data_IF_767032147450
#
_entry.id   IF_767032147450
#
_cell.length_a   1.000
_cell.length_b   1.000
_cell.length_c   1.000
_cell.angle_alpha   90.00
_cell.angle_beta   90.00
_cell.angle_gamma   90.00
#
_symmetry.space_group_name_H-M   'P 1'
#
loop_
_entity.id
_entity.type
_entity.pdbx_description
1 polymer ?
#
# COMPACT_ATOMS: atom_id res chain seq x y z
N UNK A 1 -0.77 5.63 -1.84
CA UNK A 1 -0.23 4.53 -2.11
C UNK A 1 -0.26 3.64 -1.03
N UNK A 2 -0.14 2.34 -1.45
CA UNK A 2 -0.27 1.28 0.11
C UNK A 2 -1.70 1.24 1.05
N UNK A 3 -2.57 2.02 0.25
CA UNK A 3 -3.87 2.38 1.31
C UNK A 3 -5.06 1.48 0.19
N UNK A 4 -5.75 0.75 1.91
CA UNK A 4 -6.77 -0.12 1.12
C UNK A 4 -7.80 0.67 0.63
N UNK A 5 -8.68 0.15 0.14
CA UNK A 5 -9.86 0.83 -1.15
C UNK A 5 -10.16 -0.06 -0.93
N UNK A 6 -11.91 -0.10 -0.35
CA UNK A 6 -12.98 -0.53 -0.71
C UNK A 6 -14.11 -0.71 -2.18
N UNK A 7 -14.93 -1.30 -2.40
CA UNK A 7 -15.53 -1.57 -3.46
C UNK A 7 -16.48 -0.51 -3.79
N UNK A 8 -15.94 0.54 -4.85
CA UNK A 8 -16.52 2.06 -4.89
C UNK A 8 -15.67 3.05 -5.11
N UNK A 9 -14.73 3.20 -3.96
CA UNK A 9 -14.09 3.66 -4.02
C UNK A 9 -12.88 4.71 -5.38
N UNK A 10 -13.75 5.27 -5.51
CA UNK A 10 -12.30 6.10 -6.42
C UNK A 10 -11.00 6.32 -6.11
N UNK A 11 -10.02 5.53 -7.16
CA UNK A 11 -8.97 5.23 -7.25
C UNK A 11 -8.12 6.66 -8.13
N UNK A 12 -9.19 7.06 -9.30
CA UNK A 12 -8.12 8.17 -10.04
C UNK A 12 -9.83 8.46 -11.03
N UNK A 13 -9.17 9.74 -11.33
CA UNK A 13 -9.99 10.57 -12.65
C UNK A 13 -9.06 10.67 -13.70
N UNK A 14 -9.88 9.82 -15.08
CA UNK A 14 -9.26 9.59 -16.39
C UNK A 14 -9.89 10.49 -17.32
N UNK A 15 -9.29 11.98 -17.58
CA UNK A 15 -9.55 13.02 -18.78
C UNK A 15 -10.05 12.52 -19.99
N UNK A 16 -10.90 12.70 -21.10
CA UNK A 16 -10.75 12.66 -22.31
C UNK A 16 -10.35 13.60 -22.95
N UNK A 17 -9.97 13.35 -24.24
CA UNK A 17 -9.44 14.49 -24.90
C UNK A 17 -9.91 15.67 -25.33
N UNK A 18 -11.53 15.94 -24.95
CA UNK A 18 -11.85 17.07 -24.56
C UNK A 18 -12.12 17.90 -23.37
N UNK A 19 -10.95 17.34 -22.67
CA UNK A 19 -10.74 18.39 -21.32
C UNK A 19 -9.86 19.30 -21.73
N UNK A 20 -9.74 20.76 -21.46
CA UNK A 20 -8.92 21.58 -21.39
C UNK A 20 -8.73 22.66 -20.58
N UNK A 21 -7.73 23.08 -20.05
CA UNK A 21 -7.64 24.21 -18.97
C UNK A 21 -8.33 25.44 -19.61
N UNK A 22 -8.47 26.05 -20.75
CA UNK A 22 -9.14 26.65 -21.23
C UNK A 22 -10.78 26.39 -20.99
N UNK A 23 -11.33 25.08 -20.75
CA UNK A 23 -12.82 25.06 -20.37
C UNK A 23 -13.04 24.84 -18.68
N UNK A 24 -11.81 25.04 -17.68
CA UNK A 24 -11.85 25.33 -16.56
C UNK A 24 -11.66 26.82 -15.92
N UNK A 25 -11.41 27.41 -17.01
CA UNK A 25 -11.11 28.76 -16.48
C UNK A 25 -12.64 29.62 -16.94
N UNK A 26 -12.98 28.80 -17.70
CA UNK A 26 -14.95 29.38 -18.47
C UNK A 26 -15.24 28.79 -17.04
N UNK A 27 -15.63 27.68 -16.47
CA UNK A 27 -16.24 27.45 -15.29
C UNK A 27 -16.09 28.43 -14.34
N UNK A 28 -14.32 29.03 -14.02
CA UNK A 28 -14.26 29.88 -12.66
C UNK A 28 -14.54 30.85 -13.19
N UNK A 29 -14.64 31.51 -14.55
CA UNK A 29 -15.32 33.21 -14.75
C UNK A 29 -16.36 33.13 -14.59
N UNK A 30 -17.56 31.78 -14.80
CA UNK A 30 -18.69 31.51 -14.71
C UNK A 30 -19.41 31.94 -13.20
N UNK A 31 -18.66 31.14 -12.16
CA UNK A 31 -18.33 31.30 -11.06
C UNK A 31 -18.00 32.71 -10.55
N UNK A 32 -17.16 32.95 -10.86
CA UNK A 32 -16.82 34.80 -10.68
C UNK A 32 -17.88 35.88 -10.97
N UNK A 33 -18.45 35.63 -12.07
CA UNK A 33 -19.53 36.45 -12.37
C UNK A 33 -20.97 36.11 -11.56
N UNK A 34 -20.80 34.70 -11.15
CA UNK A 34 -22.37 34.36 -10.35
C UNK A 34 -22.06 34.77 -8.88
N UNK A 35 -20.43 34.94 -8.42
CA UNK A 35 -20.20 35.93 -7.30
C UNK A 35 -20.86 37.61 -7.21
N UNK A 36 -19.83 37.95 -8.39
CA UNK A 36 -20.28 39.27 -8.17
C UNK A 36 -21.49 40.20 -8.68
N UNK A 37 -22.07 39.18 -9.50
CA UNK A 37 -23.20 39.45 -9.83
C UNK A 37 -24.52 39.42 -8.03
N UNK A 38 -24.23 38.08 -7.02
CA UNK A 38 -24.27 38.26 -5.75
C UNK A 38 -24.21 39.09 -5.05
N UNK A 39 -23.36 39.81 -5.22
CA UNK A 39 -22.56 40.68 -4.20
C UNK A 39 -23.24 42.41 -5.12
N UNK A 40 -23.51 42.18 -5.77
CA UNK A 40 -24.26 43.57 -6.57
C UNK A 40 -25.50 43.56 -5.80
N UNK A 41 -26.42 42.16 -5.92
CA UNK A 41 -28.19 42.02 -5.52
C UNK A 41 -27.58 42.40 -4.01
N UNK A 42 -26.92 42.14 -3.30
CA UNK A 42 -26.33 42.17 -1.58
C UNK A 42 -26.72 43.39 -1.49
N UNK A 43 -25.85 44.15 -2.31
CA UNK A 43 -25.24 45.19 -1.59
C UNK A 43 -26.37 46.64 -2.36
N UNK A 44 -27.38 45.96 -3.10
CA UNK A 44 -28.26 46.98 -3.50
C UNK A 44 -29.78 46.43 -2.09
N UNK A 45 -29.66 45.39 -1.50
CA UNK A 45 -30.52 45.62 -0.19
C UNK A 45 -30.42 46.57 0.53
N UNK A 46 -31.42 46.63 1.06
CA UNK A 46 -31.98 47.76 2.01
C UNK A 46 -31.57 46.95 3.34
N UNK A 47 -32.67 45.70 3.14
CA UNK A 47 -33.00 44.76 4.32
C UNK A 47 -32.19 43.99 4.99
N UNK A 48 -31.64 44.00 6.10
CA UNK A 48 -31.27 43.31 6.61
C UNK A 48 -31.58 41.40 7.09
N UNK A 49 -30.71 40.63 6.04
CA UNK A 49 -31.17 39.17 6.10
C UNK A 49 -29.96 38.61 6.74
N UNK A 50 -30.90 38.42 7.97
CA UNK A 50 -30.49 37.21 9.01
C UNK A 50 -29.84 36.05 8.60
N UNK A 51 -30.53 35.23 7.89
CA UNK A 51 -30.08 34.07 7.15
C UNK A 51 -29.25 33.81 6.47
N UNK A 52 -29.03 34.81 5.22
CA UNK A 52 -28.17 35.30 4.46
C UNK A 52 -26.82 35.60 4.96
N UNK A 53 -26.91 36.40 6.05
CA UNK A 53 -25.80 36.01 6.77
C UNK A 53 -25.05 35.33 7.79
N UNK A 54 -25.83 34.07 7.87
CA UNK A 54 -25.46 33.03 8.77
C UNK A 54 -25.22 32.19 7.99
N UNK A 55 -25.63 32.19 6.68
CA UNK A 55 -25.22 31.29 5.56
C UNK A 55 -24.24 31.63 4.87
N UNK A 56 -23.35 32.71 4.81
CA UNK A 56 -22.29 33.46 4.42
C UNK A 56 -21.21 32.96 5.46
N UNK A 57 -21.54 32.85 6.74
CA UNK A 57 -20.24 33.00 8.11
C UNK A 57 -20.28 31.24 7.50
N UNK A 58 -21.27 30.42 7.51
CA UNK A 58 -20.81 28.79 7.79
C UNK A 58 -20.11 28.62 6.29
N UNK A 59 -19.92 29.33 5.69
CA UNK A 59 -19.54 28.90 4.00
C UNK A 59 -17.99 29.64 4.33
N UNK A 60 -17.72 30.94 5.17
CA UNK A 60 -16.52 31.30 5.39
C UNK A 60 -15.58 30.34 6.61
N UNK A 61 -16.67 29.79 7.73
CA UNK A 61 -15.81 29.07 8.08
C UNK A 61 -15.50 27.92 8.21
N UNK A 62 -16.27 26.89 7.08
CA UNK A 62 -15.66 25.67 6.61
C UNK A 62 -14.61 25.67 5.74
N UNK A 63 -14.68 27.07 4.94
CA UNK A 63 -13.52 27.15 4.05
C UNK A 63 -12.04 27.42 4.90
N UNK A 64 -12.39 28.39 6.24
CA UNK A 64 -11.16 28.31 6.66
C UNK A 64 -10.82 27.28 7.50
N UNK A 65 -11.37 25.62 7.73
CA UNK A 65 -11.65 25.07 8.37
C UNK A 65 -10.66 24.26 7.46
N UNK A 66 -11.44 24.05 5.69
CA UNK A 66 -10.39 23.38 5.07
C UNK A 66 -8.91 23.84 4.52
N UNK A 67 -9.29 25.06 4.67
CA UNK A 67 -7.49 25.65 4.64
C UNK A 67 -6.56 25.63 5.53
N UNK A 68 -7.02 25.34 6.73
CA UNK A 68 -6.33 24.91 7.79
C UNK A 68 -5.25 23.14 7.75
N UNK A 69 -6.88 22.45 7.23
CA UNK A 69 -6.14 21.25 6.76
C UNK A 69 -5.16 20.96 5.61
N UNK A 70 -5.68 21.70 4.49
CA UNK A 70 -4.59 22.22 3.24
C UNK A 70 -3.36 22.81 3.69
N UNK A 71 -2.94 23.10 4.62
CA UNK A 71 -1.61 23.73 5.90
C UNK A 71 -1.18 22.50 6.54
N UNK A 72 -1.72 21.91 6.61
CA UNK A 72 -1.23 20.48 7.80
C UNK A 72 -1.85 20.43 9.06
N UNK A 73 -2.71 21.27 9.19
CA UNK A 73 -3.75 20.84 10.98
C UNK A 73 -4.06 19.04 10.46
N UNK A 74 -4.29 18.93 11.96
CA UNK A 74 -4.64 17.41 12.15
C UNK A 74 -6.46 17.64 11.70
N UNK A 75 -6.73 16.64 10.87
CA UNK A 75 -8.23 15.93 10.82
C UNK A 75 -8.50 15.11 9.22
N UNK A 76 -9.36 15.08 8.77
CA UNK A 76 -10.10 14.68 7.91
C UNK A 76 -10.63 15.66 7.04
N UNK A 77 -9.23 15.54 5.47
CA UNK A 77 -10.05 16.27 4.73
C UNK A 77 -10.99 16.27 4.01
N UNK A 78 -11.05 15.02 3.63
CA UNK A 78 -12.30 14.71 3.02
C UNK A 78 -13.47 14.73 3.32
N UNK A 79 -13.79 14.61 4.96
CA UNK A 79 -14.94 14.64 4.89
C UNK A 79 -14.92 16.43 5.67
N UNK A 80 -14.32 17.17 5.66
CA UNK A 80 -14.05 18.84 6.14
C UNK A 80 -14.43 19.30 4.63
N UNK A 81 -14.16 18.89 3.59
CA UNK A 81 -14.48 19.45 2.00
C UNK A 81 -15.83 19.10 1.98
N UNK A 82 -16.40 17.88 1.91
CA UNK A 82 -18.17 17.51 1.87
C UNK A 82 -18.92 18.42 2.93
N UNK A 83 -18.36 18.55 4.04
CA UNK A 83 -19.05 19.46 4.62
C UNK A 83 -19.14 21.34 3.95
N UNK A 84 -18.09 21.61 3.62
CA UNK A 84 -17.97 22.78 3.01
C UNK A 84 -18.59 22.88 1.81
N UNK A 85 -18.69 21.94 0.75
CA UNK A 85 -19.52 21.65 -0.10
C UNK A 85 -21.22 21.69 -0.06
N UNK A 86 -21.72 21.02 1.56
CA UNK A 86 -23.11 21.38 1.44
C UNK A 86 -22.82 22.85 2.35
N UNK A 87 -22.22 23.35 2.65
CA UNK A 87 -22.65 24.86 3.46
C UNK A 87 -22.71 25.91 1.89
N UNK A 88 -21.85 25.49 1.01
CA UNK A 88 -21.77 26.56 -0.31
C UNK A 88 -23.25 26.18 -1.05
N UNK A 89 -23.38 24.27 -1.06
CA UNK A 89 -24.74 24.29 -1.66
C UNK A 89 -26.04 24.84 -1.29
N UNK A 90 -26.10 25.05 0.42
CA UNK A 90 -27.55 25.60 1.14
C UNK A 90 -27.28 27.10 1.24
N UNK A 91 -25.96 27.80 0.50
CA UNK A 91 -25.86 29.36 0.74
C UNK A 91 -26.50 29.40 -0.77
N UNK A 92 -26.56 28.70 -2.48
CA UNK A 92 -26.87 29.07 -3.78
C UNK A 92 -28.30 28.63 -3.47
N UNK A 93 -28.86 27.42 -2.75
CA UNK A 93 -30.13 27.23 -2.99
C UNK A 93 -30.76 28.31 -2.26
N UNK A 94 -30.83 28.79 -1.27
CA UNK A 94 -31.35 29.89 -0.81
C UNK A 94 -31.19 31.43 -1.33
N UNK A 95 -29.95 31.11 -2.35
CA UNK A 95 -29.99 32.84 -3.38
C UNK A 95 -30.80 32.59 -4.19
N UNK A 96 -30.78 31.28 -4.79
CA UNK A 96 -32.02 30.81 -5.86
C UNK A 96 -33.28 31.13 -5.67
N UNK A 97 -33.66 30.67 -4.48
CA UNK A 97 -34.77 31.11 -4.03
C UNK A 97 -35.22 32.27 -3.78
N UNK A 98 -34.69 32.88 -3.06
CA UNK A 98 -34.80 34.47 -2.94
C UNK A 98 -35.06 34.95 -4.38
N UNK A 99 -33.77 35.20 -5.00
CA UNK A 99 -33.86 35.76 -6.45
C UNK A 99 -34.51 35.31 -7.75
N UNK A 100 -35.02 34.30 -7.53
CA UNK A 100 -36.09 33.61 -8.24
C UNK A 100 -36.50 34.05 -9.47
N UNK A 101 -36.78 35.05 -9.80
CA UNK A 101 -37.12 36.29 -10.36
C UNK A 101 -36.54 36.61 -11.44
N UNK A 102 -35.12 36.52 -10.60
CA UNK A 102 -34.00 37.62 -11.39
C UNK A 102 -33.67 36.60 -12.78
N UNK A 103 -33.70 37.25 -13.64
CA UNK A 103 -33.53 36.49 -15.24
C UNK A 103 -32.20 36.27 -15.66
N UNK A 104 -31.16 37.65 -15.19
CA UNK A 104 -29.83 37.53 -15.27
C UNK A 104 -28.98 36.55 -14.00
N UNK A 105 -29.61 36.53 -12.95
CA UNK A 105 -28.95 35.41 -11.75
C UNK A 105 -29.39 34.27 -12.57
N UNK A 106 -30.72 33.72 -12.79
CA UNK A 106 -30.92 32.35 -13.44
C UNK A 106 -29.82 31.84 -14.99
N UNK A 107 -29.82 32.70 -15.90
CA UNK A 107 -28.81 32.64 -16.97
C UNK A 107 -27.42 32.43 -16.38
N UNK A 108 -26.83 32.68 -14.96
CA UNK A 108 -25.47 32.78 -15.27
C UNK A 108 -25.55 31.32 -14.24
N UNK A 109 -26.20 30.94 -13.63
CA UNK A 109 -26.63 29.97 -13.57
C UNK A 109 -26.83 28.31 -14.48
N UNK A 110 -27.49 28.88 -15.20
CA UNK A 110 -27.76 27.91 -16.51
C UNK A 110 -26.65 27.91 -17.32
N UNK A 111 -25.41 28.70 -17.49
CA UNK A 111 -24.37 28.78 -18.43
C UNK A 111 -23.49 28.03 -17.46
N UNK A 112 -23.38 27.94 -15.85
CA UNK A 112 -22.08 27.75 -15.08
C UNK A 112 -22.74 25.92 -15.40
N UNK A 113 -24.12 25.73 -14.94
CA UNK A 113 -24.34 24.19 -15.28
C UNK A 113 -24.25 23.73 -16.30
N UNK A 114 -24.33 24.14 -17.23
CA UNK A 114 -24.16 23.73 -18.74
C UNK A 114 -21.98 23.19 -18.90
N UNK A 115 -21.73 24.37 -18.44
CA UNK A 115 -20.44 24.27 -18.73
C UNK A 115 -20.39 23.27 -17.73
N UNK A 116 -20.14 22.94 -16.38
CA UNK A 116 -19.82 22.22 -15.57
C UNK A 116 -20.54 20.88 -15.63
N UNK A 117 -21.47 20.30 -16.10
CA UNK A 117 -22.02 19.44 -17.11
C UNK A 117 -21.50 18.64 -18.20
N UNK A 118 -20.67 19.40 -19.23
CA UNK A 118 -20.14 19.38 -19.95
C UNK A 118 -18.56 19.34 -19.80
N UNK A 119 -18.05 19.49 -18.70
CA UNK A 119 -16.34 18.87 -18.38
C UNK A 119 -17.13 17.71 -17.49
N UNK A 120 -17.87 17.65 -16.66
CA UNK A 120 -18.39 16.63 -16.27
C UNK A 120 -18.09 15.17 -17.49
N UNK A 121 -18.59 15.52 -18.37
CA UNK A 121 -18.94 14.26 -19.15
C UNK A 121 -17.24 13.50 -19.98
N UNK A 122 -16.50 14.41 -19.75
CA UNK A 122 -14.86 14.28 -19.85
C UNK A 122 -14.64 13.28 -18.86
N UNK A 123 -15.06 13.74 -17.42
CA UNK A 123 -14.26 12.83 -16.74
C UNK A 123 -14.78 11.69 -16.18
N UNK A 124 -13.71 10.60 -15.90
CA UNK A 124 -14.17 9.26 -16.00
C UNK A 124 -13.64 8.78 -15.04
N UNK A 125 -14.38 8.44 -13.65
CA UNK A 125 -13.97 8.27 -12.23
C UNK A 125 -13.37 6.79 -12.55
N UNK A 126 -12.51 5.94 -12.41
CA UNK A 126 -12.25 4.64 -12.16
C UNK A 126 -12.45 3.90 -10.84
N UNK A 127 -13.08 3.03 -10.89
CA UNK A 127 -13.61 2.98 -9.16
C UNK A 127 -13.01 1.17 -8.63
N UNK A 128 -12.44 0.99 -7.57
CA UNK A 128 -12.72 -0.10 -7.16
C UNK A 128 -13.58 -1.41 -7.23
N UNK A 129 -13.41 -2.13 -7.57
CA UNK A 129 -14.70 -3.04 -8.06
C UNK A 129 -14.56 -4.57 -6.96
N UNK A 130 -13.54 -4.35 -5.89
CA UNK A 130 -13.77 -5.08 -4.39
C UNK A 130 -12.44 -4.56 -3.77
N UNK A 131 -12.66 -4.91 -2.20
CA UNK A 131 -11.19 -4.36 -1.27
C UNK A 131 -9.89 -4.75 -2.00
N UNK A 132 -9.04 -3.69 -1.95
CA UNK A 132 -7.65 -4.09 -2.43
C UNK A 132 -6.96 -2.88 -2.22
N UNK A 133 -5.21 -3.54 -2.19
CA UNK A 133 -4.56 -2.18 -1.66
C UNK A 133 -4.26 -1.58 -3.27
N UNK A 134 -4.20 -0.46 -3.18
CA UNK A 134 -3.87 0.44 -4.42
C UNK A 134 -2.58 0.71 -4.41
N UNK A 135 -1.78 0.82 -5.39
CA UNK A 135 -0.33 1.15 -5.83
C UNK A 135 -0.36 1.28 -7.47
N UNK A 136 0.10 3.02 -7.06
CA UNK A 136 0.71 3.56 -8.53
C UNK A 136 1.91 3.73 -8.90
N UNK A 137 2.74 2.50 -8.16
CA UNK A 137 4.02 2.04 -8.79
C UNK A 137 3.64 0.91 -9.79
N UNK A 138 4.09 1.49 -11.03
CA UNK A 138 3.89 0.73 -12.24
C UNK A 138 5.28 0.56 -12.45
N UNK A 139 6.12 -0.60 -13.03
CA UNK A 139 7.12 -1.07 -13.76
C UNK A 139 6.95 -1.91 -15.16
N UNK A 140 5.98 -2.36 -15.67
CA UNK A 140 5.87 -2.64 -16.97
C UNK A 140 5.31 -4.16 -16.68
N UNK A 141 5.25 -4.94 -15.84
CA UNK A 141 5.14 -6.26 -16.02
C UNK A 141 3.47 -6.75 -14.93
N UNK A 142 3.02 -5.63 -14.63
CA UNK A 142 1.55 -5.73 -14.24
C UNK A 142 0.57 -6.62 -15.37
N UNK A 143 1.11 -6.58 -16.36
CA UNK A 143 0.42 -7.94 -17.97
C UNK A 143 0.76 -9.26 -17.38
N UNK A 144 2.50 -8.93 -16.98
CA UNK A 144 2.58 -10.49 -16.88
C UNK A 144 2.44 -11.21 -15.48
N UNK A 145 2.88 -10.61 -14.34
CA UNK A 145 3.05 -10.95 -12.94
C UNK A 145 1.27 -10.97 -12.78
N UNK A 146 0.56 -12.11 -13.23
CA UNK A 146 -0.83 -12.06 -12.79
C UNK A 146 -1.32 -13.63 -12.43
N UNK A 147 -1.95 -13.77 -10.94
CA UNK A 147 -2.09 -15.34 -10.45
C UNK A 147 -2.84 -16.25 -11.73
N UNK A 148 -2.83 -15.57 -13.00
CA UNK A 148 -3.28 -17.23 -13.80
C UNK A 148 -1.81 -17.40 -14.97
N UNK A 149 -0.88 -15.99 -14.71
CA UNK A 149 0.00 -16.05 -15.62
C UNK A 149 1.34 -17.17 -14.80
N UNK A 150 1.77 -16.60 -13.74
CA UNK A 150 2.69 -16.66 -12.85
C UNK A 150 3.03 -18.77 -12.83
N UNK A 151 1.88 -19.41 -13.02
CA UNK A 151 2.42 -20.39 -13.21
C UNK A 151 2.98 -21.10 -14.44
N UNK A 152 3.02 -20.74 -15.59
CA UNK A 152 3.03 -20.89 -16.77
C UNK A 152 4.73 -20.73 -17.18
N UNK A 153 5.98 -19.71 -15.97
CA UNK A 153 6.73 -19.67 -16.27
C UNK A 153 7.88 -20.61 -16.28
N UNK A 154 8.75 -20.58 -17.12
CA UNK A 154 10.15 -21.54 -16.81
C UNK A 154 11.22 -20.91 -16.15
N UNK A 155 12.12 -21.47 -15.39
CA UNK A 155 13.28 -21.18 -14.84
C UNK A 155 13.99 -19.80 -15.60
N UNK A 156 13.96 -20.10 -16.79
CA UNK A 156 15.09 -19.27 -17.77
C UNK A 156 14.00 -17.84 -18.49
N UNK A 157 13.13 -17.82 -18.22
CA UNK A 157 11.77 -16.89 -18.61
C UNK A 157 11.83 -15.74 -16.66
N UNK A 158 12.19 -16.91 -15.79
CA UNK A 158 11.82 -15.96 -14.63
C UNK A 158 13.46 -14.72 -14.09
N UNK A 159 14.36 -15.72 -14.94
CA UNK A 159 15.69 -15.16 -14.72
C UNK A 159 15.45 -13.95 -16.01
N UNK A 160 15.26 -14.23 -17.11
CA UNK A 160 14.74 -13.07 -17.78
C UNK A 160 13.98 -11.94 -17.05
N UNK A 161 13.47 -12.12 -16.31
CA UNK A 161 12.52 -10.98 -15.60
C UNK A 161 13.20 -10.45 -14.56
N UNK A 162 14.08 -10.80 -14.07
CA UNK A 162 14.96 -10.65 -12.78
C UNK A 162 15.69 -9.95 -13.50
N UNK A 163 16.66 -10.18 -14.69
CA UNK A 163 17.02 -9.03 -15.11
C UNK A 163 16.86 -8.18 -16.03
N UNK A 164 15.46 -7.78 -15.83
CA UNK A 164 14.68 -6.49 -16.45
C UNK A 164 13.96 -6.61 -17.94
N UNK A 165 14.22 -7.97 -18.01
CA UNK A 165 13.46 -8.36 -19.22
C UNK A 165 12.14 -8.42 -19.31
N UNK A 166 10.93 -7.69 -19.81
CA UNK A 166 9.99 -7.78 -20.09
C UNK A 166 9.14 -8.95 -20.89
N UNK A 167 8.49 -9.66 -20.59
CA UNK A 167 7.78 -10.43 -21.51
C UNK A 167 7.05 -9.69 -22.66
N UNK A 168 6.92 -10.58 -24.06
CA UNK A 168 6.04 -9.72 -24.61
C UNK A 168 4.31 -9.49 -24.44
N UNK A 169 4.02 -8.43 -24.54
CA UNK A 169 2.43 -8.12 -24.41
C UNK A 169 1.24 -8.59 -25.47
N UNK A 170 1.83 -9.16 -26.50
CA UNK A 170 0.91 -9.19 -27.72
C UNK A 170 0.34 -7.59 -27.72
N UNK A 171 -0.07 -8.05 -29.50
CA UNK A 171 -0.76 -7.39 -30.22
C UNK A 171 -2.01 -6.43 -29.37
N UNK A 172 -2.30 -7.23 -28.81
CA UNK A 172 -3.93 -6.51 -27.82
C UNK A 172 -3.62 -5.94 -26.95
N UNK A 173 -2.36 -5.57 -26.08
CA UNK A 173 -2.28 -4.55 -24.76
C UNK A 173 -0.97 -3.18 -25.42
N UNK A 174 -0.78 -3.63 -27.42
CA UNK A 174 0.31 -2.31 -27.55
C UNK A 174 -0.70 -0.85 -27.32
N UNK A 175 0.04 -0.14 -26.64
CA UNK A 175 -0.55 1.45 -26.43
C UNK A 175 -1.24 1.43 -25.25
N UNK A 176 -1.49 0.59 -24.44
CA UNK A 176 -2.26 0.64 -23.20
C UNK A 176 -0.49 1.30 -22.00
N UNK A 177 -1.21 1.89 -21.34
CA UNK A 177 -0.21 2.19 -20.15
C UNK A 177 -0.87 1.80 -18.70
N UNK A 178 -0.58 1.10 -18.16
CA UNK A 178 -1.08 1.13 -16.78
C UNK A 178 -0.85 2.26 -16.30
N UNK A 179 -1.87 2.38 -14.92
CA UNK A 179 -2.15 3.36 -14.43
C UNK A 179 -1.94 3.34 -12.83
N UNK A 180 -2.35 2.09 -12.61
CA UNK A 180 -2.20 1.54 -10.95
C UNK A 180 -2.67 -0.06 -11.25
N UNK A 181 -2.17 -0.13 -10.18
CA UNK A 181 -1.95 -1.76 -9.34
C UNK A 181 -3.04 -1.86 -8.58
N UNK A 182 -4.08 -2.96 -8.42
CA UNK A 182 -5.07 -3.38 -6.95
C UNK A 182 -4.35 -4.82 -6.85
N UNK A 183 -4.15 -4.72 -5.74
CA UNK A 183 -3.14 -5.72 -5.14
C UNK A 183 -4.88 -6.60 -3.92
N UNK A 184 -4.55 -7.83 -3.93
CA UNK A 184 -5.61 -8.51 -3.59
C UNK A 184 -4.83 -8.52 -2.38
N UNK A 185 -5.09 -8.61 -0.72
CA UNK A 185 -4.69 -8.86 0.34
C UNK A 185 -4.51 -10.00 0.61
N UNK A 186 -3.25 -10.82 0.67
CA UNK A 186 -3.24 -12.17 1.70
C UNK A 186 -3.44 -13.27 0.37
N UNK A 187 -3.46 -12.52 -0.75
CA UNK A 187 -3.38 -13.83 -1.82
C UNK A 187 -1.51 -12.98 -3.15
N UNK A 188 -1.00 -13.28 -2.36
CA UNK A 188 1.08 -13.21 -3.02
C UNK A 188 1.50 -14.40 -3.55
N UNK A 189 2.19 -14.15 -4.65
CA UNK A 189 2.84 -15.34 -5.15
C UNK A 189 4.32 -14.93 -5.03
N UNK A 190 5.41 -15.91 -4.68
CA UNK A 190 6.41 -15.18 -5.08
C UNK A 190 7.35 -16.49 -6.28
N UNK A 191 7.89 -15.85 -7.06
CA UNK A 191 8.86 -16.93 -7.98
C UNK A 191 10.02 -17.22 -7.65
N UNK A 192 10.58 -18.05 -6.93
CA UNK A 192 12.07 -17.94 -6.63
C UNK A 192 12.64 -19.10 -7.19
N UNK A 193 13.67 -18.08 -8.29
CA UNK A 193 15.32 -19.27 -8.48
C UNK A 193 16.39 -19.14 -7.59
N UNK A 194 16.56 -21.04 -7.44
CA UNK A 194 17.45 -21.30 -6.82
C UNK A 194 18.55 -22.18 -7.73
N UNK A 195 19.45 -22.15 -6.74
CA UNK A 195 20.99 -22.57 -7.41
C UNK A 195 21.26 -23.44 -6.60
N UNK A 196 20.67 -24.75 -6.42
CA UNK A 196 20.56 -25.80 -5.70
C UNK A 196 20.45 -26.95 -6.13
N UNK A 197 21.39 -27.62 -6.41
CA UNK A 197 20.88 -29.16 -7.14
C UNK A 197 20.65 -30.25 -6.18
N UNK A 198 20.51 -30.01 -4.76
CA UNK A 198 20.36 -31.11 -3.94
C UNK A 198 19.14 -30.57 -3.08
N UNK A 199 18.56 -29.52 -3.19
CA UNK A 199 17.49 -29.34 -2.68
C UNK A 199 16.33 -29.74 -3.29
N UNK A 200 15.07 -30.51 -2.68
CA UNK A 200 13.92 -30.95 -3.63
C UNK A 200 12.57 -30.97 -2.35
N UNK A 201 12.21 -29.59 -2.63
CA UNK A 201 10.97 -29.14 -1.89
C UNK A 201 9.53 -29.91 -2.58
N UNK A 202 8.70 -30.41 -1.79
CA UNK A 202 7.55 -30.68 -1.66
C UNK A 202 6.23 -29.96 -2.09
N UNK A 203 5.74 -29.96 -2.74
CA UNK A 203 4.32 -29.36 -2.84
C UNK A 203 3.43 -29.07 -1.19
N UNK A 204 3.36 -28.16 -0.73
CA UNK A 204 2.49 -28.40 0.69
C UNK A 204 3.43 -27.68 1.97
N UNK A 205 5.12 -28.25 1.72
CA UNK A 205 5.86 -28.04 2.56
C UNK A 205 5.68 -26.25 2.68
N UNK A 206 6.01 -26.11 3.78
CA UNK A 206 5.88 -24.56 4.66
C UNK A 206 7.42 -23.94 4.94
N UNK A 207 7.86 -22.98 4.48
CA UNK A 207 9.02 -22.42 4.83
C UNK A 207 9.03 -20.95 5.00
N UNK A 208 10.21 -20.72 6.43
CA UNK A 208 10.05 -18.98 6.87
C UNK A 208 10.75 -18.70 5.07
N UNK A 209 10.74 -17.43 4.47
CA UNK A 209 11.54 -16.63 3.54
C UNK A 209 11.43 -15.12 4.43
N UNK A 210 12.80 -15.27 3.83
CA UNK A 210 12.93 -13.95 4.26
C UNK A 210 13.69 -13.00 3.19
N UNK A 211 13.31 -11.42 3.01
CA UNK A 211 13.17 -10.85 2.17
C UNK A 211 14.21 -10.07 2.58
N UNK A 212 15.09 -9.76 2.14
CA UNK A 212 16.93 -9.28 2.35
C UNK A 212 16.84 -7.88 2.32
N UNK A 213 16.07 -7.21 1.02
CA UNK A 213 15.95 -5.76 1.16
C UNK A 213 15.09 -5.18 1.38
N UNK A 214 13.84 -5.90 2.05
CA UNK A 214 12.50 -5.30 3.02
C UNK A 214 13.09 -5.72 4.57
N UNK A 215 14.23 -4.79 5.19
CA UNK A 215 14.35 -5.08 6.58
C UNK A 215 14.66 -6.26 7.12
N UNK A 216 15.12 -7.40 5.98
CA UNK A 216 14.86 -8.73 6.22
C UNK A 216 13.62 -9.17 6.78
N UNK A 217 12.34 -8.87 6.13
CA UNK A 217 10.93 -9.26 6.64
C UNK A 217 10.77 -10.52 6.30
N UNK A 218 10.68 -11.34 7.37
CA UNK A 218 10.21 -12.75 7.64
C UNK A 218 8.90 -13.09 8.03
N UNK A 219 8.54 -13.64 6.24
CA UNK A 219 6.71 -14.32 6.61
C UNK A 219 6.57 -16.05 6.03
N UNK A 220 5.71 -16.38 6.30
CA UNK A 220 5.80 -17.91 5.96
C UNK A 220 5.25 -17.64 4.57
N UNK A 221 6.08 -19.11 3.83
CA UNK A 221 5.79 -19.23 2.23
C UNK A 221 5.53 -20.43 2.21
N UNK A 222 4.11 -21.19 1.38
CA UNK A 222 3.99 -22.63 1.08
C UNK A 222 4.33 -22.52 -0.08
N UNK A 223 5.34 -24.05 -0.60
CA UNK A 223 5.80 -24.63 -1.57
C UNK A 223 4.10 -24.97 -1.95
N UNK A 224 3.57 -24.52 -3.77
CA UNK A 224 2.46 -24.44 -4.42
C UNK A 224 3.41 -25.57 -5.36
N UNK A 225 4.55 -25.37 -6.17
CA UNK A 225 5.19 -26.34 -6.86
C UNK A 225 6.51 -25.90 -6.99
N UNK A 226 7.24 -27.06 -8.06
CA UNK A 226 8.57 -26.86 -8.08
C UNK A 226 8.73 -27.35 -9.64
N UNK A 227 9.62 -26.74 -10.27
CA UNK A 227 10.25 -27.06 -11.92
C UNK A 227 11.78 -26.72 -12.03
N UNK A 228 12.06 -28.08 -12.19
CA UNK A 228 13.48 -27.73 -12.25
C UNK A 228 14.13 -27.91 -13.98
N UNK A 229 14.97 -27.00 -14.62
CA UNK A 229 15.37 -27.09 -15.56
C UNK A 229 16.56 -25.94 -16.45
N UNK A 230 17.45 -26.65 -17.18
CA UNK A 230 18.80 -25.77 -17.18
C UNK A 230 19.61 -25.70 -16.28
N UNK A 231 19.78 -26.71 -15.02
CA UNK A 231 20.70 -26.82 -13.86
C UNK A 231 20.03 -25.39 -13.04
N UNK A 232 18.84 -25.38 -13.28
CA UNK A 232 18.07 -23.90 -12.21
C UNK A 232 16.68 -24.44 -11.47
N UNK A 233 16.34 -24.49 -10.21
CA UNK A 233 15.10 -24.47 -9.69
C UNK A 233 14.47 -23.77 -9.50
N UNK A 234 13.39 -23.44 -9.75
CA UNK A 234 12.29 -22.42 -9.41
C UNK A 234 11.09 -23.07 -9.27
N UNK A 235 11.24 -22.41 -8.07
CA UNK A 235 10.05 -22.76 -6.70
C UNK A 235 9.09 -21.77 -6.77
N UNK A 236 7.92 -22.28 -6.49
CA UNK A 236 6.71 -20.85 -6.67
C UNK A 236 6.05 -21.46 -4.82
N UNK A 237 6.17 -20.22 -4.82
CA UNK A 237 5.68 -20.13 -3.11
C UNK A 237 4.06 -19.00 -3.32
N UNK A 238 3.48 -19.41 -2.36
CA UNK A 238 2.46 -18.63 -1.72
C UNK A 238 2.94 -18.16 -0.43
N UNK A 239 2.46 -16.81 -0.08
CA UNK A 239 3.05 -16.00 1.00
C UNK A 239 2.01 -15.94 1.81
N UNK A 240 1.89 -16.18 3.35
CA UNK A 240 0.64 -16.67 4.12
C UNK A 240 0.88 -15.82 4.87
N UNK A 241 1.94 -14.38 4.74
CA UNK A 241 1.63 -13.27 5.65
C UNK A 241 0.92 -12.23 4.58
N UNK A 242 1.13 -10.18 5.63
CA UNK A 242 1.35 -9.10 5.04
C UNK A 242 2.74 -9.03 4.64
N UNK A 243 2.56 -8.70 2.88
CA UNK A 243 3.82 -8.31 2.55
C UNK A 243 3.51 -6.43 1.50
N UNK A 244 2.62 -5.99 2.32
CA UNK A 244 2.50 -4.47 2.03
C UNK A 244 3.61 -3.57 1.86
N UNK A 245 4.57 -3.73 2.53
CA UNK A 245 6.11 -3.49 2.26
C UNK A 245 6.58 -3.40 0.87
N UNK A 246 6.32 -5.41 0.44
CA UNK A 246 7.23 -5.23 -0.96
C UNK A 246 6.01 -4.60 -2.01
N UNK A 247 5.59 -3.71 -1.97
CA UNK A 247 4.36 -2.96 -2.87
C UNK A 247 5.18 -2.44 -4.52
N UNK A 248 6.72 -1.72 -3.90
CA UNK A 248 7.42 -0.92 -4.50
C UNK A 248 8.40 -1.40 -5.53
N UNK A 249 8.50 -2.71 -4.70
CA UNK A 249 9.42 -3.68 -5.21
C UNK A 249 8.91 -4.93 -6.21
N UNK A 250 10.03 -6.13 -7.07
CA UNK A 250 8.92 -7.14 -7.79
C UNK A 250 10.21 -7.39 -7.81
N UNK A 251 11.38 -7.80 -7.47
CA UNK A 251 12.48 -8.37 -7.30
C UNK A 251 13.23 -8.02 -6.09
N UNK A 252 13.85 -9.19 -5.16
CA UNK A 252 14.95 -9.15 -4.22
C UNK A 252 15.43 -10.27 -4.01
N UNK A 253 16.88 -10.45 -3.30
CA UNK A 253 17.20 -11.53 -2.85
C UNK A 253 16.78 -11.96 -1.65
N UNK A 254 16.23 -13.57 -1.50
CA UNK A 254 15.27 -13.96 -0.34
C UNK A 254 16.20 -15.06 -0.17
N UNK A 255 15.69 -15.66 1.36
CA UNK A 255 16.53 -16.38 2.13
C UNK A 255 15.14 -17.88 2.25
N UNK A 256 15.36 -18.70 1.92
CA UNK A 256 14.51 -20.04 2.31
C UNK A 256 14.93 -20.21 3.40
N UNK A 257 14.09 -20.84 4.56
CA UNK A 257 14.58 -21.43 5.40
C UNK A 257 13.40 -22.17 7.15
N UNK A 258 14.44 -22.73 7.30
CA UNK A 258 13.60 -23.59 8.84
C UNK A 258 13.78 -22.18 9.91
N UNK A 259 13.20 -21.61 10.41
CA UNK A 259 13.44 -21.08 11.75
C UNK A 259 13.24 -21.70 12.92
N UNK A 260 14.37 -21.48 13.86
CA UNK A 260 14.60 -22.74 15.05
C UNK A 260 14.92 -21.26 15.87
N UNK A 261 13.83 -21.50 17.07
CA UNK A 261 14.16 -20.47 18.07
C UNK A 261 15.43 -20.71 18.76
N UNK A 262 16.54 -19.79 18.93
CA UNK A 262 17.73 -19.72 18.77
C UNK A 262 18.45 -18.83 20.35
N UNK A 263 18.91 -18.75 21.13
CA UNK A 263 19.94 -18.39 21.94
C UNK A 263 20.84 -17.71 21.30
N UNK A 264 21.53 -16.21 21.41
CA UNK A 264 22.61 -16.20 20.96
C UNK A 264 23.31 -16.54 22.26
N UNK A 265 25.37 -17.42 22.70
CA UNK A 265 26.05 -17.03 23.58
C UNK A 265 27.36 -16.65 23.29
N UNK A 266 27.96 -16.58 23.83
CA UNK A 266 29.27 -16.39 23.87
C UNK A 266 30.06 -17.56 23.25
N UNK A 267 30.96 -18.21 22.70
CA UNK A 267 30.81 -18.85 22.09
C UNK A 267 32.42 -19.78 23.26
N UNK A 268 32.65 -18.43 23.92
CA UNK A 268 33.70 -18.91 25.29
C UNK A 268 33.31 -19.76 26.05
N UNK A 269 31.28 -20.09 26.26
CA UNK A 269 30.24 -20.21 26.89
C UNK A 269 29.86 -21.25 26.59
N UNK A 270 30.39 -22.19 25.60
CA UNK A 270 30.05 -23.36 25.23
C UNK A 270 31.16 -24.32 26.23
N UNK A 271 30.38 -25.26 26.78
CA UNK A 271 31.64 -26.66 27.77
C UNK A 271 30.97 -27.57 27.42
N UNK A 272 32.10 -28.49 27.50
CA UNK A 272 31.87 -30.24 27.24
C UNK A 272 31.73 -30.18 28.78
N UNK A 273 30.53 -31.28 28.79
CA UNK A 273 30.51 -32.49 30.03
C UNK A 273 30.17 -33.43 29.60
N UNK A 274 30.69 -34.78 30.29
CA UNK A 274 30.27 -36.07 29.86
C UNK A 274 29.49 -36.48 28.49
N UNK A 275 30.63 -35.75 27.31
CA UNK A 275 30.56 -35.96 26.53
C UNK A 275 29.27 -34.92 25.48
N UNK A 276 28.39 -33.91 26.67
CA UNK A 276 27.61 -33.25 26.02
C UNK A 276 27.79 -31.63 26.11
N UNK A 277 27.69 -31.09 25.04
CA UNK A 277 28.11 -29.49 24.64
C UNK A 277 27.01 -28.88 25.45
N UNK A 278 26.81 -28.12 26.12
CA UNK A 278 26.24 -26.87 26.57
C UNK A 278 26.89 -25.94 27.26
N UNK A 279 25.67 -25.13 28.12
CA UNK A 279 26.30 -23.90 28.49
C UNK A 279 26.35 -23.82 30.56
N UNK A 280 26.91 -23.36 30.94
CA UNK A 280 26.95 -23.16 32.79
C UNK A 280 26.60 -21.57 32.76
N UNK A 281 24.98 -21.62 33.48
CA UNK A 281 24.59 -20.40 33.83
C UNK A 281 24.72 -20.54 35.43
N UNK A 282 25.38 -19.22 35.55
CA UNK A 282 25.20 -18.98 36.82
C UNK A 282 24.33 -18.56 37.36
N UNK A 283 23.65 -19.37 38.42
CA UNK A 283 22.60 -18.78 39.69
C UNK A 283 22.96 -18.96 40.71
N UNK A 284 21.96 -17.97 42.14
CA UNK A 284 22.60 -17.76 43.25
C UNK A 284 23.15 -18.82 44.24
N UNK A 285 22.84 -20.06 44.09
CA UNK A 285 22.61 -21.30 44.79
C UNK A 285 24.18 -21.90 44.20
N UNK A 286 24.50 -22.88 43.36
CA UNK A 286 25.18 -23.27 42.46
C UNK A 286 24.86 -23.14 40.96
N UNK A 287 26.08 -23.01 40.25
CA UNK A 287 26.41 -23.08 38.79
C UNK A 287 25.46 -24.37 38.30
N UNK A 288 24.18 -24.52 37.44
CA UNK A 288 23.64 -25.34 36.57
C UNK A 288 24.23 -25.66 34.80
N UNK A 289 25.10 -26.41 34.97
CA UNK A 289 25.01 -26.74 33.50
C UNK A 289 23.57 -27.44 32.13
N UNK A 290 23.64 -26.71 31.95
CA UNK A 290 22.34 -26.64 30.52
C UNK A 290 23.05 -27.80 29.07
N UNK A 291 22.80 -28.79 28.75
CA UNK A 291 23.09 -29.33 27.29
C UNK A 291 22.29 -28.84 26.28
N UNK A 292 23.08 -27.95 25.58
CA UNK A 292 22.50 -27.33 24.35
C UNK A 292 22.71 -27.88 23.09
N UNK A 293 22.45 -27.84 22.04
CA UNK A 293 22.41 -28.24 20.57
C UNK A 293 22.81 -27.01 19.82
N UNK A 294 24.41 -26.94 19.25
CA UNK A 294 25.10 -25.43 18.72
C UNK A 294 24.39 -25.94 17.35
N UNK A 295 23.48 -24.69 16.73
CA UNK A 295 23.05 -24.49 15.67
C UNK A 295 24.56 -24.25 14.73
N UNK A 296 24.89 -23.14 15.22
CA UNK A 296 26.01 -22.23 14.68
C UNK A 296 26.74 -21.17 15.02
N UNK A 297 28.22 -21.50 14.75
CA UNK A 297 29.15 -20.81 15.53
C UNK A 297 29.28 -19.88 14.57
N UNK A 298 29.89 -18.46 14.70
CA UNK A 298 29.85 -17.05 13.85
C UNK A 298 30.39 -16.25 14.49
N UNK A 299 32.06 -15.92 14.05
CA UNK A 299 32.04 -14.07 14.89
C UNK A 299 32.09 -14.35 16.48
N UNK A 300 32.96 -15.15 16.57
CA UNK A 300 32.93 -15.39 18.37
C UNK A 300 31.39 -15.55 19.17
N UNK A 301 30.27 -15.63 18.70
CA UNK A 301 29.21 -16.15 19.16
C UNK A 301 28.50 -17.57 18.40
N UNK A 302 27.92 -18.24 19.35
CA UNK A 302 27.30 -19.46 19.01
C UNK A 302 25.86 -19.18 19.35
N UNK A 303 25.15 -20.07 18.40
CA UNK A 303 23.22 -19.49 18.53
C UNK A 303 23.20 -21.12 18.89
N UNK A 304 22.51 -21.17 19.91
CA UNK A 304 22.12 -22.30 20.44
C UNK A 304 20.62 -23.06 20.72
N UNK A 305 20.06 -24.14 21.27
CA UNK A 305 18.64 -23.84 21.67
C UNK A 305 18.50 -25.39 22.68
N UNK A 306 18.43 -25.24 23.70
CA UNK A 306 18.27 -26.01 24.83
C UNK A 306 17.67 -26.89 24.16
N UNK A 307 18.05 -27.84 24.97
CA UNK A 307 17.45 -29.52 24.34
C UNK A 307 16.13 -29.93 25.46
N UNK A 308 16.14 -28.91 26.86
CA UNK A 308 15.05 -28.85 27.59
C UNK A 308 14.11 -27.60 27.38
N UNK A 309 12.88 -27.90 26.95
CA UNK A 309 12.53 -25.63 27.16
C UNK A 309 12.38 -25.32 28.26
N UNK A 310 12.47 -24.04 28.62
CA UNK A 310 12.52 -23.42 29.35
C UNK A 310 14.09 -23.10 30.64
N UNK A 311 14.61 -23.91 30.14
CA UNK A 311 16.20 -23.96 31.14
C UNK A 311 16.99 -22.92 30.32
N UNK A 312 17.06 -22.77 29.44
CA UNK A 312 18.02 -21.64 28.84
C UNK A 312 16.94 -20.40 28.37
N UNK A 313 17.16 -19.00 28.82
CA UNK A 313 15.94 -18.06 28.56
C UNK A 313 16.75 -16.59 29.00
N UNK A 314 16.77 -15.79 27.58
CA UNK A 314 16.50 -14.35 27.61
C UNK A 314 17.30 -13.70 29.03
N UNK A 315 18.21 -13.20 28.88
CA UNK A 315 18.86 -12.42 30.24
C UNK A 315 19.44 -13.48 30.95
N UNK A 316 19.91 -14.30 31.14
CA UNK A 316 20.55 -15.29 32.05
C UNK A 316 21.98 -14.89 32.00
N UNK A 317 22.58 -15.18 33.00
CA UNK A 317 24.38 -15.18 32.48
C UNK A 317 24.95 -16.45 32.71
N UNK A 318 25.54 -16.31 31.60
CA UNK A 318 26.27 -17.71 31.47
C UNK A 318 27.84 -17.40 31.84
N UNK A 319 28.28 -18.44 32.28
CA UNK A 319 29.98 -18.41 32.67
C UNK A 319 31.10 -18.61 31.27
N UNK A 320 31.76 -18.23 31.59
CA UNK A 320 32.71 -17.72 29.84
C UNK A 320 34.32 -19.10 30.20
N UNK A 321 34.54 -19.87 29.50
CA UNK A 321 35.71 -20.78 29.36
C UNK A 321 36.85 -20.34 29.20
#
# INVERSE_FOLDING_TARGET
>A
EGSVVYSGDILCYVYSTGYSTAEMTTLQNDRDAINDYQQSLLASETDFDQRMERLKNDVLERGLEVRSLVHGARGNLTNQEQILATAITQRQDYFRTKYSTDMRLNRLYDDEATQKKRIESWIKPKRAMQQSIVSFYTDGFEYALTPSAYESYTPSQVRSMINGVKPDRGTAARGRTDLYRLVKEGNYAVLMLVKNDTWSPRDGDTYKLVLEQFSSTVVDAQVLSSTRSGGELLVRLAVLGDVSDVLYMRTCRAQLGEYVDCMEVPSRALYTQNDAVGVVIVTESEPLFVPVTVLREEGGKAYVTSIRTGYLTDGMTVRLF
#
